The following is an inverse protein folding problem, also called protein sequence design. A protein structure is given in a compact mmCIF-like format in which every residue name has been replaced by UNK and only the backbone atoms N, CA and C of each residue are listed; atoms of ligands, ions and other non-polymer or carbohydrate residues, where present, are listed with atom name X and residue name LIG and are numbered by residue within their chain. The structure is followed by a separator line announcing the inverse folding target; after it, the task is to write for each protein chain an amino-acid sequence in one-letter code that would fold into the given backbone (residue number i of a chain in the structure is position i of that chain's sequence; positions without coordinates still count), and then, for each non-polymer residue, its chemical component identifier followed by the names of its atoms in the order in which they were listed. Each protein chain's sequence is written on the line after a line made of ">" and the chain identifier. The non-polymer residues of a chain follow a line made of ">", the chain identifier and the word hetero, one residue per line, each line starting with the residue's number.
data_IF_498494299815
#
_entry.id   IF_498494299815
#
_cell.length_a   1.000
_cell.length_b   1.000
_cell.length_c   1.000
_cell.angle_alpha   90.00
_cell.angle_beta   90.00
_cell.angle_gamma   90.00
#
_symmetry.space_group_name_H-M   'P 1'
#
loop_
_entity.id
_entity.type
_entity.pdbx_description
1 polymer ?
#
# COMPACT_ATOMS: atom_id res chain seq x y z
N UNK A 1 3.41 10.49 -3.39
CA UNK A 1 3.24 9.02 -3.81
C UNK A 1 2.68 9.48 -5.17
N UNK A 2 4.03 9.26 -6.26
CA UNK A 2 3.75 9.74 -7.53
C UNK A 2 3.57 8.07 -8.16
N UNK A 3 2.52 7.60 -8.35
CA UNK A 3 2.01 6.82 -9.67
C UNK A 3 2.63 6.97 -10.99
N UNK A 4 2.73 6.24 -11.53
CA UNK A 4 2.87 6.38 -13.03
C UNK A 4 1.31 5.99 -13.57
N UNK A 5 0.83 6.86 -14.13
CA UNK A 5 -0.97 6.65 -14.74
C UNK A 5 -0.60 6.06 -15.99
N UNK A 6 -1.28 5.45 -16.99
CA UNK A 6 -1.51 4.56 -18.15
C UNK A 6 -1.27 5.74 -19.08
N UNK A 7 -0.61 6.22 -19.69
CA UNK A 7 -0.57 6.14 -21.02
C UNK A 7 -1.58 5.21 -21.87
N UNK A 8 -3.24 5.44 -21.99
CA UNK A 8 -3.53 5.29 -23.02
C UNK A 8 -3.15 5.63 -24.59
N UNK A 9 -2.50 4.93 -25.04
CA UNK A 9 -2.12 4.75 -26.39
C UNK A 9 -3.55 4.32 -26.99
N UNK A 10 -4.46 5.63 -27.19
CA UNK A 10 -5.98 5.69 -28.37
C UNK A 10 -5.25 7.07 -29.18
N UNK A 11 -4.22 6.63 -30.10
CA UNK A 11 -4.45 7.60 -30.97
C UNK A 11 -5.31 7.93 -31.98
N UNK A 12 -6.09 8.79 -32.12
CA UNK A 12 -7.12 9.35 -32.22
C UNK A 12 -8.14 10.24 -30.99
N UNK A 13 -7.62 11.33 -30.42
CA UNK A 13 -8.50 12.60 -30.53
C UNK A 13 -7.55 13.39 -30.51
N UNK A 14 -8.22 14.78 -30.76
CA UNK A 14 -7.43 16.31 -30.17
C UNK A 14 -7.31 16.46 -28.79
N UNK A 15 -6.41 16.55 -28.03
CA UNK A 15 -5.91 16.50 -26.74
C UNK A 15 -5.87 18.19 -26.08
N UNK A 16 -7.89 18.09 -25.32
CA UNK A 16 -8.08 19.35 -25.39
C UNK A 16 -8.37 19.11 -23.70
N UNK A 17 -7.03 18.38 -23.12
CA UNK A 17 -7.23 17.95 -21.72
C UNK A 17 -5.86 18.69 -21.27
N UNK A 18 -5.58 18.80 -19.92
CA UNK A 18 -4.40 19.23 -19.14
C UNK A 18 -3.42 17.97 -19.34
N UNK A 19 -2.30 18.24 -19.51
CA UNK A 19 -1.41 17.37 -19.87
C UNK A 19 -0.85 16.51 -18.93
N UNK A 20 -0.18 15.25 -18.64
CA UNK A 20 0.13 14.34 -17.78
C UNK A 20 0.81 14.66 -16.60
N UNK A 21 2.04 15.47 -17.15
CA UNK A 21 2.79 16.45 -16.18
C UNK A 21 1.82 17.22 -15.62
N UNK A 22 1.01 18.61 -16.01
CA UNK A 22 -0.05 18.89 -15.43
C UNK A 22 -0.81 18.23 -13.93
N UNK A 23 -1.65 17.08 -14.49
CA UNK A 23 -2.42 16.07 -13.82
C UNK A 23 -1.39 15.94 -12.49
N UNK A 24 -0.43 15.34 -12.60
CA UNK A 24 0.71 15.16 -11.64
C UNK A 24 1.15 16.03 -10.88
N UNK A 25 1.36 17.34 -11.32
CA UNK A 25 1.13 18.50 -10.34
C UNK A 25 0.32 18.67 -9.79
N UNK A 26 -0.73 19.01 -10.15
CA UNK A 26 -2.11 19.39 -9.73
C UNK A 26 -2.52 18.53 -8.49
N UNK A 27 -2.13 17.04 -8.26
CA UNK A 27 -2.41 15.71 -7.49
C UNK A 27 -1.39 16.33 -6.44
N UNK A 28 -0.37 16.67 -6.84
CA UNK A 28 0.86 16.77 -5.65
C UNK A 28 0.71 17.81 -4.71
N UNK A 29 0.41 19.20 -5.40
CA UNK A 29 -0.39 20.26 -4.54
C UNK A 29 -1.08 20.01 -3.82
N UNK A 30 -2.47 19.15 -4.35
CA UNK A 30 -3.31 19.33 -3.86
C UNK A 30 -3.36 18.40 -2.42
N UNK A 31 -2.31 17.23 -2.92
CA UNK A 31 -2.48 16.31 -1.66
C UNK A 31 -1.46 17.23 -0.35
N UNK A 32 -0.39 17.78 -0.68
CA UNK A 32 0.32 18.77 0.56
C UNK A 32 -0.85 19.68 1.27
N UNK A 33 -1.74 20.31 0.12
CA UNK A 33 -2.58 21.39 0.85
C UNK A 33 -4.02 20.69 1.92
N UNK A 34 -4.12 19.56 1.35
CA UNK A 34 -4.70 18.99 2.22
C UNK A 34 -4.28 18.27 2.95
N UNK A 35 -2.91 17.60 2.95
CA UNK A 35 -2.29 17.61 4.66
C UNK A 35 -2.24 18.61 5.55
N UNK A 36 -1.96 19.96 5.18
CA UNK A 36 -1.97 20.83 6.26
C UNK A 36 -3.67 21.53 6.14
N UNK A 37 -4.42 21.54 5.46
CA UNK A 37 -6.05 21.60 5.90
C UNK A 37 -6.81 20.38 7.16
N UNK A 38 -5.97 19.37 6.85
CA UNK A 38 -6.56 18.22 7.85
C UNK A 38 -6.02 17.24 9.15
N UNK A 39 -4.79 18.46 8.94
CA UNK A 39 -3.89 18.01 9.98
C UNK A 39 -4.41 18.31 11.42
N UNK A 40 -5.53 19.00 11.72
CA UNK A 40 -5.71 19.49 12.95
C UNK A 40 -6.25 18.85 13.79
N UNK A 41 -7.12 18.05 13.79
CA UNK A 41 -7.91 17.31 14.51
C UNK A 41 -7.58 15.65 14.25
N UNK A 42 -7.97 14.88 15.14
CA UNK A 42 -7.81 13.80 14.77
C UNK A 42 -8.46 12.69 13.95
N UNK A 43 -9.88 13.46 14.36
CA UNK A 43 -10.56 13.05 13.20
C UNK A 43 -10.67 13.23 11.72
N UNK A 44 -10.01 14.54 11.68
CA UNK A 44 -9.63 14.89 10.18
C UNK A 44 -8.68 14.25 9.63
N UNK A 45 -8.08 13.87 11.18
CA UNK A 45 -6.59 13.07 9.90
C UNK A 45 -7.03 11.98 9.64
N UNK A 46 -7.76 10.98 10.69
CA UNK A 46 -8.19 9.80 10.54
C UNK A 46 -8.86 9.32 9.00
N UNK A 47 -10.02 10.26 9.19
CA UNK A 47 -10.75 10.37 8.14
C UNK A 47 -9.55 10.64 6.34
N UNK A 48 -9.27 11.38 6.47
CA UNK A 48 -7.68 12.06 5.24
C UNK A 48 -6.77 10.65 5.11
N UNK A 49 -6.63 10.19 6.24
CA UNK A 49 -5.41 9.05 5.85
C UNK A 49 -6.52 7.44 5.00
N UNK A 50 -7.50 7.61 5.28
CA UNK A 50 -8.64 6.42 5.21
C UNK A 50 -8.78 7.04 3.78
N UNK A 51 -9.21 8.28 3.06
CA UNK A 51 -9.04 8.22 1.85
C UNK A 51 -8.33 8.31 1.20
N UNK A 52 -6.83 8.52 1.48
CA UNK A 52 -5.50 8.67 0.88
C UNK A 52 -4.92 6.80 0.40
N UNK A 53 -5.71 6.00 1.77
CA UNK A 53 -5.60 4.47 1.71
C UNK A 53 -6.52 3.84 0.70
N UNK A 54 -7.89 4.68 0.43
CA UNK A 54 -8.73 3.99 -0.85
C UNK A 54 -8.30 4.41 -2.08
N UNK A 55 -7.84 5.68 -2.32
CA UNK A 55 -7.25 6.40 -3.62
C UNK A 55 -6.07 5.11 -3.82
N UNK A 56 -4.79 5.06 -2.61
CA UNK A 56 -3.82 4.57 -3.06
C UNK A 56 -4.19 2.51 -3.60
N UNK A 57 -5.07 2.64 -2.77
CA UNK A 57 -5.48 0.86 -3.47
C UNK A 57 -5.77 0.99 -4.81
N UNK A 58 -7.02 1.87 -4.85
CA UNK A 58 -7.92 1.67 -6.29
C UNK A 58 -6.15 2.20 -7.71
N UNK A 59 -5.64 3.10 -7.57
CA UNK A 59 -4.12 3.32 -8.31
C UNK A 59 -3.27 2.16 -8.23
N UNK A 60 -3.21 1.76 -6.86
CA UNK A 60 -2.32 -0.03 -6.77
C UNK A 60 -3.34 -1.23 -7.95
N UNK A 61 -4.10 -1.37 -7.70
CA UNK A 61 -5.13 -2.72 -8.63
C UNK A 61 -5.18 -2.04 -10.09
N UNK A 62 -5.25 -0.75 -10.72
CA UNK A 62 -5.19 -0.24 -11.68
C UNK A 62 -3.80 -0.38 -12.72
N UNK A 63 -2.41 -0.63 -11.45
CA UNK A 63 -1.28 -0.73 -12.14
C UNK A 63 -1.02 -2.44 -13.05
N UNK A 64 -0.26 -2.24 -13.97
CA UNK A 64 0.37 -3.24 -14.39
C UNK A 64 1.03 -4.41 -13.74
N UNK A 65 1.10 -5.37 -13.94
CA UNK A 65 1.82 -6.49 -12.69
C UNK A 65 3.36 -5.62 -12.34
N UNK A 66 3.96 -5.39 -13.61
CA UNK A 66 5.26 -5.26 -13.81
C UNK A 66 5.45 -3.51 -13.62
N UNK A 67 4.87 -2.94 -12.91
CA UNK A 67 4.89 -1.76 -12.20
C UNK A 67 4.77 -1.98 -11.26
N UNK A 68 3.91 -2.71 -10.52
CA UNK A 68 3.65 -3.34 -9.15
C UNK A 68 4.80 -3.47 -8.56
N UNK A 69 5.85 -4.58 -9.23
CA UNK A 69 6.90 -5.18 -9.07
C UNK A 69 7.85 -4.55 -9.10
N UNK A 70 7.78 -3.37 -9.85
CA UNK A 70 8.98 -1.95 -9.63
C UNK A 70 8.76 -1.24 -8.50
N UNK A 71 7.41 -0.60 -8.16
CA UNK A 71 7.14 -0.31 -7.06
C UNK A 71 7.28 -1.13 -5.60
N UNK A 72 7.63 -2.01 -5.66
CA UNK A 72 7.92 -2.82 -4.60
C UNK A 72 9.32 -3.04 -4.25
N UNK A 73 10.29 -2.89 -5.28
CA UNK A 73 11.52 -3.26 -5.45
C UNK A 73 11.92 -1.47 -5.33
N UNK A 74 11.50 -0.37 -5.73
CA UNK A 74 11.63 1.17 -5.08
C UNK A 74 11.44 1.40 -4.09
N UNK A 75 10.72 0.90 -3.10
CA UNK A 75 10.45 1.58 -1.81
C UNK A 75 10.92 0.43 -0.32
N UNK A 76 12.11 -0.25 -0.96
CA UNK A 76 12.58 -1.10 -0.49
C UNK A 76 12.04 -2.47 0.14
N UNK A 77 10.81 -2.57 -0.10
CA UNK A 77 9.84 -3.74 0.12
C UNK A 77 10.45 -4.91 -0.55
N UNK A 78 11.70 -5.51 0.27
CA UNK A 78 12.35 -6.74 -0.37
C UNK A 78 11.51 -8.13 0.39
N UNK A 79 10.45 -8.31 -0.56
CA UNK A 79 9.38 -9.26 0.07
C UNK A 79 10.49 -10.63 -0.74
N UNK A 80 10.71 -11.31 -0.32
CA UNK A 80 11.34 -12.83 -0.56
C UNK A 80 10.17 -13.97 -0.81
N UNK A 81 9.95 -14.21 -2.17
CA UNK A 81 8.68 -15.40 -2.62
C UNK A 81 9.83 -16.66 -1.67
N UNK A 82 8.97 -18.00 -1.30
CA UNK A 82 9.48 -18.37 -0.42
C UNK A 82 9.72 -20.06 -1.62
N UNK A 83 10.50 -20.66 -1.30
CA UNK A 83 11.05 -21.67 -2.02
C UNK A 83 10.14 -22.58 -2.33
N UNK A 84 10.25 -23.49 -3.51
CA UNK A 84 9.09 -24.30 -3.83
C UNK A 84 9.19 -25.17 -2.79
N UNK A 85 10.03 -25.89 -2.21
CA UNK A 85 10.46 -26.71 -0.81
C UNK A 85 9.87 -26.31 0.30
N UNK A 86 10.41 -25.08 0.25
CA UNK A 86 9.70 -24.67 1.82
C UNK A 86 7.56 -24.43 2.15
N UNK A 87 7.46 -24.23 0.12
CA UNK A 87 5.94 -24.45 0.03
C UNK A 87 5.22 -25.49 -0.08
N UNK A 88 5.89 -26.20 -0.51
CA UNK A 88 5.33 -27.89 -0.16
C UNK A 88 5.47 -28.18 1.27
N UNK A 89 6.35 -27.96 2.22
CA UNK A 89 6.18 -28.29 3.37
C UNK A 89 5.32 -27.47 4.64
N UNK A 90 5.02 -26.21 4.10
CA UNK A 90 3.75 -25.80 4.37
C UNK A 90 2.71 -25.34 4.17
N UNK A 91 2.26 -26.50 2.67
CA UNK A 91 1.52 -26.29 2.00
C UNK A 91 -0.35 -27.14 2.96
N UNK A 92 0.19 -28.06 3.67
CA UNK A 92 -0.88 -28.24 4.51
C UNK A 92 -1.29 -27.60 5.71
N UNK A 93 -0.76 -26.21 6.16
CA UNK A 93 -1.06 -25.19 6.93
C UNK A 93 -1.65 -24.07 6.32
N UNK A 94 -0.59 -24.03 4.82
CA UNK A 94 -1.20 -22.40 3.91
C UNK A 94 -2.65 -22.98 3.72
N UNK A 95 -3.07 -24.36 3.39
CA UNK A 95 -4.65 -24.78 3.32
C UNK A 95 -5.30 -24.10 4.28
N UNK A 96 -5.21 -25.21 5.61
CA UNK A 96 -5.29 -24.77 6.64
C UNK A 96 -5.93 -23.57 7.29
N UNK A 97 -4.73 -22.45 7.03
CA UNK A 97 -4.93 -20.85 7.27
C UNK A 97 -6.28 -20.29 6.48
N UNK A 98 -7.27 -20.70 6.82
CA UNK A 98 -9.04 -19.79 6.14
C UNK A 98 -8.25 -18.91 4.82
N UNK A 99 -6.76 -19.29 3.67
CA UNK A 99 -7.16 -18.95 2.69
C UNK A 99 -8.50 -19.33 1.69
N UNK A 100 -9.16 -18.53 1.33
CA UNK A 100 -10.24 -18.96 0.47
C UNK A 100 -9.65 -19.44 -0.99
N UNK A 101 -8.57 -20.87 -0.99
CA UNK A 101 -8.16 -21.23 -2.05
C UNK A 101 -8.40 -22.29 -2.00
N UNK A 102 -9.09 -22.85 -2.31
CA UNK A 102 -9.44 -24.23 -2.52
C UNK A 102 -7.63 -25.23 -3.00
N UNK A 103 -7.40 -25.92 -2.59
CA UNK A 103 -6.19 -27.02 -2.34
C UNK A 103 -5.42 -26.83 -3.89
N UNK A 104 -6.31 -26.58 -4.86
CA UNK A 104 -5.62 -26.82 -6.91
C UNK A 104 -4.93 -24.97 -6.68
N UNK A 105 -5.54 -24.07 -5.77
CA UNK A 105 -5.29 -22.73 -6.36
C UNK A 105 -4.32 -22.68 -5.40
N UNK A 106 -3.63 -22.83 -4.51
CA UNK A 106 -2.53 -22.67 -3.82
C UNK A 106 -1.30 -23.59 -4.36
N UNK A 107 -1.33 -24.05 -5.58
CA UNK A 107 0.28 -24.35 -6.38
C UNK A 107 0.36 -23.96 -7.24
N UNK A 108 -0.33 -22.80 -8.07
CA UNK A 108 0.28 -21.90 -8.99
C UNK A 108 0.25 -20.81 -8.43
N UNK A 109 -0.04 -20.33 -7.01
CA UNK A 109 0.33 -19.23 -6.70
C UNK A 109 1.26 -19.09 -5.45
N UNK A 110 2.26 -17.85 -5.98
CA UNK A 110 3.46 -17.11 -5.25
C UNK A 110 3.48 -17.25 -4.08
N UNK A 111 3.67 -17.49 -2.97
CA UNK A 111 3.87 -16.95 -1.20
C UNK A 111 4.79 -16.23 -1.39
N UNK A 112 4.94 -15.01 -0.58
CA UNK A 112 5.58 -14.35 -0.08
C UNK A 112 6.02 -14.43 1.85
N UNK A 113 7.10 -14.61 2.27
CA UNK A 113 7.35 -14.25 3.42
C UNK A 113 7.70 -12.82 4.16
N UNK A 114 6.95 -12.42 5.09
CA UNK A 114 7.39 -11.40 5.38
C UNK A 114 7.09 -11.03 7.22
N UNK A 115 7.98 -10.29 7.83
CA UNK A 115 7.72 -10.18 9.29
C UNK A 115 6.29 -10.27 9.63
N UNK A 116 6.01 -10.36 10.75
CA UNK A 116 4.27 -10.13 10.90
C UNK A 116 3.79 -9.00 11.55
N UNK A 117 5.22 -8.19 11.34
CA UNK A 117 4.80 -6.70 12.19
C UNK A 117 4.10 -6.07 10.99
N UNK A 118 4.51 -6.43 9.81
CA UNK A 118 4.28 -5.46 8.44
C UNK A 118 3.13 -6.19 8.27
N UNK A 119 2.31 -7.32 8.75
CA UNK A 119 1.07 -8.02 8.35
C UNK A 119 -0.27 -8.21 9.49
N UNK A 120 -0.34 -7.07 10.22
CA UNK A 120 -1.01 -7.59 11.59
C UNK A 120 -2.09 -7.12 11.49
N UNK A 121 -2.94 -6.63 10.69
CA UNK A 121 -4.38 -7.15 9.84
C UNK A 121 -4.53 -8.27 9.86
N UNK A 122 -3.72 -8.51 9.00
CA UNK A 122 -4.10 -10.14 8.48
C UNK A 122 -3.72 -11.34 9.60
N UNK A 123 -2.96 -10.98 10.43
CA UNK A 123 -2.74 -11.43 11.86
C UNK A 123 -3.75 -11.66 12.54
N UNK A 124 -4.52 -10.44 12.71
CA UNK A 124 -5.67 -10.08 13.76
C UNK A 124 -6.73 -10.57 13.44
N UNK A 125 -7.02 -11.05 12.01
CA UNK A 125 -8.19 -11.63 11.64
C UNK A 125 -7.86 -13.07 11.18
N UNK A 126 -6.44 -13.97 11.81
CA UNK A 126 -6.13 -14.96 11.84
C UNK A 126 -6.26 -15.92 10.18
N UNK A 127 -6.29 -14.60 9.30
CA UNK A 127 -6.12 -15.27 7.69
C UNK A 127 -5.08 -15.50 7.19
N UNK A 128 -3.67 -15.93 7.81
CA UNK A 128 -2.43 -15.99 7.48
C UNK A 128 -1.75 -16.70 8.06
N UNK A 129 -0.75 -17.70 7.83
CA UNK A 129 0.04 -18.86 8.56
C UNK A 129 1.04 -17.77 8.97
N UNK A 130 1.31 -17.93 10.57
CA UNK A 130 2.58 -17.55 11.14
C UNK A 130 3.24 -18.97 11.71
N UNK A 131 4.41 -18.29 11.08
CA UNK A 131 5.77 -19.21 11.76
C UNK A 131 6.82 -18.65 12.40
N UNK A 132 7.73 -18.81 13.40
CA UNK A 132 8.58 -18.53 13.69
C UNK A 132 9.13 -16.63 13.44
N UNK A 133 7.80 -15.81 13.46
CA UNK A 133 7.99 -14.53 13.80
C UNK A 133 7.61 -14.29 11.89
N UNK A 134 7.34 -15.13 11.68
CA UNK A 134 6.73 -14.72 10.07
C UNK A 134 5.90 -15.37 9.62
N UNK A 135 5.02 -14.23 8.97
CA UNK A 135 3.76 -14.56 8.10
C UNK A 135 3.61 -15.03 6.90
N UNK A 136 3.21 -15.64 6.12
CA UNK A 136 2.86 -16.25 4.83
C UNK A 136 1.81 -15.87 4.04
N UNK A 137 1.98 -14.89 3.32
CA UNK A 137 1.04 -14.40 2.39
C UNK A 137 0.98 -14.94 1.05
N UNK A 138 0.02 -14.84 0.16
CA UNK A 138 0.14 -15.28 -1.21
C UNK A 138 0.38 -13.62 -2.00
N UNK A 139 0.51 -13.40 -2.99
CA UNK A 139 0.39 -12.41 -4.17
C UNK A 139 -0.87 -11.41 -3.75
N UNK A 140 -1.84 -11.95 -3.74
CA UNK A 140 -2.66 -11.12 -4.00
C UNK A 140 -3.30 -10.37 -2.83
N UNK A 141 -2.64 -10.89 -1.51
CA UNK A 141 -2.67 -9.94 -0.16
C UNK A 141 -1.20 -8.90 0.05
N UNK A 142 -0.24 -9.25 -0.81
CA UNK A 142 0.53 -7.94 -1.06
C UNK A 142 0.62 -6.52 -1.03
N UNK A 143 -0.90 -6.36 -1.58
CA UNK A 143 -1.69 -5.41 -1.44
C UNK A 143 -1.50 -4.36 -0.02
N UNK A 144 -2.38 -5.38 0.95
CA UNK A 144 -2.52 -5.10 2.11
C UNK A 144 -1.40 -4.80 3.21
N UNK A 145 -0.24 -5.26 2.72
CA UNK A 145 1.11 -5.00 3.53
C UNK A 145 1.85 -3.55 2.75
N UNK A 146 1.55 -3.46 1.90
CA UNK A 146 2.12 -1.89 0.71
C UNK A 146 0.72 -0.57 1.57
N UNK A 147 -0.45 -1.29 1.66
CA UNK A 147 -1.52 -0.28 2.26
C UNK A 147 -1.09 0.27 3.47
N UNK A 148 -0.62 -0.65 4.19
CA UNK A 148 -0.15 -0.56 5.62
C UNK A 148 0.88 -0.25 6.10
N UNK A 149 1.93 0.01 5.16
CA UNK A 149 3.34 0.29 4.47
C UNK A 149 3.06 2.03 4.76
N UNK A 150 2.43 2.17 3.62
CA UNK A 150 1.35 4.06 3.42
C UNK A 150 0.86 4.22 4.15
N UNK A 151 -0.19 3.99 4.84
CA UNK A 151 -0.72 4.38 5.98
C UNK A 151 0.47 4.91 7.19
N UNK A 152 1.40 3.65 7.58
CA UNK A 152 2.28 4.12 8.71
C UNK A 152 3.03 5.68 8.31
N UNK A 153 3.57 5.46 7.20
CA UNK A 153 4.19 6.62 6.77
C UNK A 153 3.34 8.17 6.83
N UNK A 154 2.25 8.01 6.19
CA UNK A 154 1.47 8.74 6.11
C UNK A 154 1.08 10.01 6.98
N UNK A 155 0.68 8.60 8.27
CA UNK A 155 0.65 8.94 9.89
C UNK A 155 1.73 10.10 10.28
N UNK A 156 3.04 9.15 10.25
CA UNK A 156 4.27 9.82 10.86
C UNK A 156 4.20 10.89 10.69
N UNK A 157 3.76 11.38 8.48
CA UNK A 157 4.51 12.67 8.48
C UNK A 157 3.02 13.75 8.94
N UNK A 158 2.04 13.24 8.96
CA UNK A 158 1.06 14.50 9.32
C UNK A 158 1.46 14.46 10.54
N UNK A 159 1.80 13.86 11.92
CA UNK A 159 1.84 14.07 13.04
C UNK A 159 3.34 15.14 13.31
N UNK A 160 4.45 15.09 12.35
CA UNK A 160 5.44 16.14 11.94
C UNK A 160 5.02 17.41 11.66
N UNK A 161 4.09 17.39 10.84
CA UNK A 161 3.47 18.44 10.41
C UNK A 161 2.85 19.77 10.96
N UNK A 162 1.87 18.56 12.14
CA UNK A 162 1.21 19.30 13.02
C UNK A 162 2.37 20.07 14.09
N UNK A 163 3.56 19.31 14.70
CA UNK A 163 4.51 19.35 15.99
C UNK A 163 4.88 20.83 14.97
N UNK A 164 5.37 20.86 13.66
CA UNK A 164 6.23 21.87 13.10
C UNK A 164 5.13 23.55 13.20
N UNK A 165 3.47 23.30 12.77
CA UNK A 165 2.77 24.12 12.92
C UNK A 165 2.57 24.64 13.99
N UNK A 166 1.98 23.92 15.38
CA UNK A 166 2.13 23.92 16.57
C UNK A 166 2.96 25.26 16.89
N UNK A 167 4.52 24.82 16.81
CA UNK A 167 5.30 25.33 17.27
C UNK A 167 5.33 27.02 16.37
N UNK A 168 4.95 27.15 15.47
CA UNK A 168 4.98 28.26 15.09
C UNK A 168 4.13 29.07 15.47
N UNK A 169 2.61 28.39 15.94
CA UNK A 169 1.25 29.04 16.17
C UNK A 169 1.43 29.59 17.73
N UNK A 170 2.50 28.72 18.92
CA UNK A 170 2.67 29.48 19.96
C UNK A 170 4.16 30.01 20.42
N UNK A 171 4.92 30.58 18.85
CA UNK A 171 5.48 31.97 18.75
C UNK A 171 4.73 33.26 18.13
N UNK A 172 3.62 32.48 17.89
CA UNK A 172 2.72 34.39 17.61
C UNK A 172 1.66 34.69 18.46
N UNK A 173 1.40 34.12 19.87
CA UNK A 173 0.74 34.20 20.51
C UNK A 173 1.60 34.20 21.63
#
# INVERSE_FOLDING_TARGET
>A
VCFPFKTTKDDRKPQTGPSEFEKRRKDHISHFILRLAYCQTEDLRRWFIQQEIDLFRYRFKHLHPKNQSEFLHRNNLHYHTISVEEKNNLMDKLINSRFAVSGTTVDYQDFYKVPFQDALDLVRTRKVYLKGGYVYIPHQDIVTIVLNDFRTRLSKALAIHITSFTARHKLFL
#
